data_IF_221072743883
#
_entry.id   IF_221072743883
#
_cell.length_a   1.000
_cell.length_b   1.000
_cell.length_c   1.000
_cell.angle_alpha   90.00
_cell.angle_beta   90.00
_cell.angle_gamma   90.00
#
_symmetry.space_group_name_H-M   'P 1'
#
loop_
_entity.id
_entity.type
_entity.pdbx_description
1 polymer ?
#
# COMPACT_ATOMS: atom_id res chain seq x y z
N UNK A 1 2.89 9.94 16.43
CA UNK A 1 3.29 9.16 14.91
C UNK A 1 1.88 8.87 14.34
N UNK A 2 1.44 9.08 13.06
CA UNK A 2 0.66 8.35 12.11
C UNK A 2 1.30 7.68 11.50
N UNK A 3 1.05 6.29 10.86
CA UNK A 3 1.47 4.99 10.82
C UNK A 3 0.16 5.14 9.38
N UNK A 4 1.36 4.84 8.01
CA UNK A 4 0.38 4.42 6.85
C UNK A 4 0.57 3.46 6.15
N UNK A 5 -0.14 2.68 5.46
CA UNK A 5 0.28 1.70 5.13
C UNK A 5 -0.06 2.21 3.21
N UNK A 6 0.68 1.83 2.22
CA UNK A 6 0.67 2.18 0.60
C UNK A 6 -0.10 0.67 -0.04
N UNK A 7 -1.27 1.61 -1.24
CA UNK A 7 -1.55 0.94 -1.70
C UNK A 7 -0.41 0.51 -2.79
N UNK A 8 -0.27 -0.18 -3.87
CA UNK A 8 0.20 -0.77 -4.98
C UNK A 8 0.52 0.54 -6.06
N UNK A 9 -0.75 0.82 -6.41
CA UNK A 9 -0.58 2.28 -6.77
C UNK A 9 -0.16 3.43 -6.95
N UNK A 10 -0.18 3.37 -5.19
CA UNK A 10 0.34 4.79 -4.71
C UNK A 10 2.02 4.23 -5.44
N UNK A 11 2.18 3.23 -4.46
CA UNK A 11 3.75 2.61 -4.66
C UNK A 11 4.45 3.48 -5.67
N UNK A 12 3.61 3.03 -7.22
CA UNK A 12 4.12 2.82 -8.68
C UNK A 12 3.99 4.43 -8.76
N UNK A 13 2.91 5.19 -8.72
CA UNK A 13 2.83 6.85 -8.92
C UNK A 13 4.14 7.02 -8.09
N UNK A 14 4.05 7.19 -7.10
CA UNK A 14 5.25 7.60 -6.40
C UNK A 14 6.75 7.99 -7.19
N UNK A 15 7.27 6.33 -7.69
CA UNK A 15 8.01 5.83 -8.50
C UNK A 15 8.21 6.53 -9.82
N UNK A 16 7.22 7.04 -10.33
CA UNK A 16 6.90 7.27 -11.65
C UNK A 16 6.92 9.07 -11.52
N UNK A 17 6.59 9.67 -10.30
CA UNK A 17 6.53 10.88 -9.71
C UNK A 17 5.16 11.63 -10.36
N UNK A 18 4.43 11.16 -10.05
CA UNK A 18 2.73 11.08 -10.87
C UNK A 18 2.22 12.49 -9.66
N UNK A 19 1.29 13.68 -10.93
CA UNK A 19 0.91 14.76 -9.78
C UNK A 19 -0.28 14.32 -8.96
N UNK A 20 -0.57 12.87 -9.16
CA UNK A 20 -1.66 12.66 -8.02
C UNK A 20 -1.62 12.37 -6.97
N UNK A 21 -0.18 12.23 -6.73
CA UNK A 21 -0.02 12.36 -5.29
C UNK A 21 1.32 13.46 -4.94
N UNK A 22 1.24 14.17 -5.91
CA UNK A 22 1.90 15.75 -5.01
C UNK A 22 1.70 15.93 -3.80
N UNK A 23 -0.22 15.97 -3.56
CA UNK A 23 -0.76 16.61 -2.34
C UNK A 23 -0.15 15.82 -0.97
N UNK A 24 0.09 14.33 -0.87
CA UNK A 24 0.67 13.44 0.21
C UNK A 24 2.09 13.61 -0.10
N UNK A 25 3.10 13.72 -0.64
CA UNK A 25 4.09 13.65 -0.83
C UNK A 25 4.90 14.55 0.68
N UNK A 26 4.47 15.76 0.58
CA UNK A 26 5.64 16.18 1.76
C UNK A 26 4.50 15.08 3.24
N UNK A 27 3.64 14.69 3.24
CA UNK A 27 2.97 14.03 4.41
C UNK A 27 3.73 12.92 4.70
N UNK A 28 3.91 12.12 3.70
CA UNK A 28 4.74 10.67 3.57
C UNK A 28 6.31 11.05 3.75
N UNK A 29 6.94 12.03 3.57
CA UNK A 29 7.98 12.71 3.68
C UNK A 29 8.18 13.02 4.72
N UNK A 30 7.16 13.71 5.89
CA UNK A 30 7.79 14.12 7.39
C UNK A 30 7.69 12.96 8.04
N UNK A 31 9.02 13.65 8.87
CA UNK A 31 9.33 12.92 9.76
C UNK A 31 8.32 12.44 10.83
N UNK A 32 7.19 12.73 10.93
CA UNK A 32 6.05 12.56 11.72
C UNK A 32 5.28 11.37 11.38
N UNK A 33 5.33 10.74 10.56
CA UNK A 33 4.87 9.87 9.61
C UNK A 33 5.90 8.46 9.74
N UNK A 34 5.12 7.33 9.96
CA UNK A 34 5.71 6.08 9.64
C UNK A 34 5.47 5.41 8.26
N UNK A 35 6.11 5.26 7.39
CA UNK A 35 5.13 4.66 6.35
C UNK A 35 5.64 3.37 6.21
N UNK A 36 4.86 2.74 5.74
CA UNK A 36 4.81 1.13 5.39
C UNK A 36 4.57 0.83 3.90
N UNK A 37 5.47 -0.03 3.69
CA UNK A 37 4.83 -1.15 1.93
C UNK A 37 5.20 -2.33 2.44
N UNK A 38 3.66 -3.03 2.36
CA UNK A 38 3.36 -4.43 2.20
C UNK A 38 4.36 -5.46 1.25
N UNK A 39 4.78 -6.61 1.66
CA UNK A 39 5.02 -7.41 0.72
C UNK A 39 3.84 -8.23 -0.02
N UNK A 40 2.68 -7.74 0.58
CA UNK A 40 2.22 -8.00 -0.52
C UNK A 40 2.12 -6.68 -1.93
N UNK A 41 2.69 -6.13 -1.58
CA UNK A 41 2.71 -4.85 -2.42
C UNK A 41 3.67 -5.45 -3.97
N UNK A 42 5.15 -5.77 -3.06
CA UNK A 42 6.27 -6.02 -3.70
C UNK A 42 5.94 -7.34 -4.69
N UNK A 43 5.00 -8.65 -4.00
CA UNK A 43 3.98 -9.86 -4.82
C UNK A 43 3.93 -9.37 -5.86
N UNK A 44 3.09 -7.97 -5.78
CA UNK A 44 1.97 -7.75 -6.76
C UNK A 44 2.79 -6.85 -7.96
N UNK A 45 3.38 -6.80 -7.54
CA UNK A 45 4.83 -5.88 -8.56
C UNK A 45 5.19 -6.74 -9.37
N UNK A 46 5.51 -7.71 -9.17
CA UNK A 46 6.29 -8.85 -9.34
C UNK A 46 5.56 -9.89 -10.23
N UNK A 47 4.13 -10.24 -9.45
CA UNK A 47 3.55 -10.47 -10.99
C UNK A 47 3.31 -9.47 -11.91
N UNK A 48 2.90 -8.37 -12.15
CA UNK A 48 2.77 -8.05 -12.70
C UNK A 48 3.52 -7.54 -13.53
N UNK A 49 4.89 -7.45 -13.33
CA UNK A 49 5.92 -7.38 -14.05
C UNK A 49 6.50 -8.76 -15.14
N UNK A 50 6.01 -9.68 -14.85
CA UNK A 50 6.31 -11.27 -14.78
C UNK A 50 5.16 -11.22 -16.14
N UNK A 51 3.86 -10.89 -16.10
CA UNK A 51 2.89 -10.85 -16.75
C UNK A 51 3.25 -9.53 -17.91
N UNK A 52 4.03 -9.41 -18.04
CA UNK A 52 4.48 -7.94 -19.02
C UNK A 52 3.67 -6.40 -19.02
N UNK A 53 3.19 -6.82 -17.38
CA UNK A 53 2.03 -5.53 -17.55
C UNK A 53 2.56 -4.45 -16.79
N UNK A 54 4.00 -4.23 -16.45
CA UNK A 54 4.67 -3.54 -15.89
C UNK A 54 6.55 -3.15 -16.11
N UNK A 55 6.80 -2.42 -16.87
CA UNK A 55 7.74 -2.29 -16.94
C UNK A 55 9.01 -1.55 -16.27
N UNK A 56 8.42 -1.06 -14.83
CA UNK A 56 9.41 -0.70 -13.80
C UNK A 56 10.43 -1.64 -13.71
N UNK A 57 11.31 -0.93 -12.98
CA UNK A 57 12.39 -1.91 -12.05
C UNK A 57 12.01 -2.23 -10.84
N UNK A 58 12.20 -3.12 -10.48
CA UNK A 58 11.74 -3.77 -9.28
C UNK A 58 12.25 -3.47 -7.82
N UNK A 59 14.05 -3.64 -8.24
CA UNK A 59 15.00 -3.14 -7.15
C UNK A 59 15.29 -1.89 -7.34
N UNK A 60 15.25 -0.78 -8.20
CA UNK A 60 15.02 0.36 -8.00
C UNK A 60 13.66 1.03 -7.09
N UNK A 61 12.41 0.58 -7.34
CA UNK A 61 11.76 0.90 -6.51
C UNK A 61 11.90 0.68 -5.33
N UNK A 62 12.06 -0.71 -4.82
CA UNK A 62 12.57 -1.13 -3.34
C UNK A 62 13.98 -0.10 -2.96
N UNK A 63 15.03 0.47 -3.41
CA UNK A 63 15.85 1.47 -3.41
C UNK A 63 15.51 2.44 -2.59
N UNK A 64 14.58 2.95 -3.63
CA UNK A 64 13.61 4.50 -3.68
C UNK A 64 13.08 4.24 -1.93
N UNK A 65 12.36 3.16 -1.92
CA UNK A 65 11.28 3.40 -1.04
C UNK A 65 12.10 3.16 0.57
N UNK A 66 13.89 2.32 0.14
CA UNK A 66 14.72 2.59 1.63
C UNK A 66 15.43 4.08 1.48
N UNK A 67 15.67 4.68 0.93
CA UNK A 67 16.02 5.96 0.74
C UNK A 67 15.20 6.72 1.35
N UNK A 68 13.54 6.80 0.99
CA UNK A 68 13.04 7.44 1.86
C UNK A 68 12.49 7.14 3.45
N UNK A 69 13.48 5.73 4.12
CA UNK A 69 13.02 5.04 5.17
C UNK A 69 11.37 4.60 5.42
N UNK A 70 10.92 4.22 3.90
CA UNK A 70 9.93 3.63 4.01
C UNK A 70 9.96 2.12 4.62
N UNK A 71 9.43 1.65 5.40
CA UNK A 71 9.73 0.14 5.89
C UNK A 71 8.54 -0.47 5.91
N UNK A 72 8.79 -2.32 5.56
CA UNK A 72 8.87 -3.14 4.73
C UNK A 72 7.67 -4.00 5.78
N UNK A 73 6.19 -4.27 5.81
CA UNK A 73 5.37 -4.88 6.30
C UNK A 73 5.44 -6.44 6.18
N UNK A 74 5.43 -7.51 6.40
CA UNK A 74 5.82 -8.89 6.14
C UNK A 74 4.18 -9.08 6.53
N UNK A 75 3.80 -10.16 5.82
CA UNK A 75 2.55 -11.06 5.54
C UNK A 75 2.59 -12.20 6.70
N UNK A 76 1.93 -12.09 7.79
CA UNK A 76 2.07 -13.13 8.61
C UNK A 76 0.52 -13.81 8.78
N UNK A 77 0.48 -14.82 9.69
CA UNK A 77 -0.90 -15.22 9.52
C UNK A 77 -1.68 -14.66 10.52
N UNK A 78 -0.87 -13.90 11.54
CA UNK A 78 -1.84 -13.11 12.24
C UNK A 78 -2.81 -11.81 11.82
N UNK A 79 -2.96 -11.92 10.44
CA UNK A 79 -3.73 -10.92 9.56
C UNK A 79 -5.06 -11.83 9.00
N UNK A 80 -5.16 -13.11 9.43
CA UNK A 80 -6.01 -14.24 8.38
C UNK A 80 -7.53 -13.81 9.21
N UNK A 81 -7.70 -13.77 10.32
CA UNK A 81 -8.72 -13.43 11.15
C UNK A 81 -9.42 -12.02 10.48
N UNK A 82 -8.75 -11.34 10.48
CA UNK A 82 -9.12 -10.23 10.08
C UNK A 82 -9.71 -9.69 8.47
N UNK A 83 -8.44 -10.57 7.62
CA UNK A 83 -9.08 -10.82 6.58
C UNK A 83 -10.57 -11.62 6.25
N UNK A 84 -10.96 -12.75 7.13
CA UNK A 84 -11.68 -13.28 6.82
C UNK A 84 -13.02 -12.52 7.52
N UNK A 85 -13.31 -11.05 8.08
CA UNK A 85 -14.09 -10.43 8.53
C UNK A 85 -14.26 -9.22 7.40
N UNK A 86 -13.53 -9.27 6.82
CA UNK A 86 -13.86 -8.20 5.51
C UNK A 86 -14.97 -8.82 4.97
N UNK A 87 -15.72 -7.45 4.50
CA UNK A 87 -17.12 -7.50 3.99
C UNK A 87 -16.57 -7.61 2.68
N UNK A 88 -17.50 -8.90 1.77
CA UNK A 88 -17.31 -9.05 0.24
C UNK A 88 -18.04 -8.33 -0.75
N UNK A 89 -17.52 -6.57 -0.68
CA UNK A 89 -17.35 -5.64 -1.53
C UNK A 89 -16.76 -5.66 -3.00
N UNK A 90 -15.90 -6.77 -3.20
CA UNK A 90 -14.76 -7.09 -4.54
C UNK A 90 -14.11 -7.92 -4.38
N UNK A 91 -13.38 -8.31 -4.95
CA UNK A 91 -12.98 -9.48 -4.98
C UNK A 91 -10.86 -9.66 -5.46
N UNK A 92 -10.50 -8.02 -4.91
CA UNK A 92 -9.18 -8.23 -5.28
C UNK A 92 -8.41 -8.73 -4.10
N UNK A 93 -7.86 -9.83 -4.29
CA UNK A 93 -7.40 -10.54 -3.10
C UNK A 93 -6.02 -10.04 -2.21
N UNK A 94 -5.36 -8.90 -2.94
CA UNK A 94 -4.63 -8.15 -3.03
C UNK A 94 -4.78 -6.54 -1.85
N UNK A 95 -6.12 -5.86 -2.25
CA UNK A 95 -6.80 -4.93 -1.67
C UNK A 95 -6.96 -5.86 -0.70
N UNK A 96 -7.76 -6.61 0.15
CA UNK A 96 -8.35 -7.32 0.82
C UNK A 96 -7.48 -7.77 1.90
N UNK A 97 -6.00 -8.23 1.33
CA UNK A 97 -4.90 -8.33 2.30
C UNK A 97 -4.09 -6.89 2.53
N UNK A 98 -4.18 -6.36 1.73
CA UNK A 98 -3.76 -4.55 2.50
C UNK A 98 -4.82 -4.05 3.46
N UNK A 99 -5.94 -4.12 3.44
CA UNK A 99 -7.39 -3.55 4.28
C UNK A 99 -7.18 -4.90 5.65
N UNK A 100 -6.73 -5.94 5.28
CA UNK A 100 -6.64 -6.54 6.91
C UNK A 100 -5.28 -6.01 7.13
N UNK A 101 -4.19 -5.89 7.14
CA UNK A 101 -3.30 -5.30 7.24
C UNK A 101 -3.17 -4.06 8.28
N UNK A 102 -4.27 -3.18 7.66
CA UNK A 102 -4.08 -1.50 7.88
C UNK A 102 -5.06 -1.64 9.00
N UNK A 103 -6.37 -2.51 9.17
CA UNK A 103 -7.56 -2.50 10.03
C UNK A 103 -6.80 -3.31 11.10
N UNK A 104 -5.85 -4.42 11.37
CA UNK A 104 -5.41 -4.69 12.18
C UNK A 104 -4.27 -4.21 13.23
N UNK A 105 -3.56 -3.15 12.58
CA UNK A 105 -2.23 -2.56 13.34
C UNK A 105 -2.63 -1.37 14.05
N UNK A 106 -3.59 -0.64 13.72
CA UNK A 106 -4.25 0.13 12.75
C UNK A 106 -3.25 0.80 11.82
N UNK A 107 -3.71 0.73 11.00
CA UNK A 107 -3.37 2.01 9.94
C UNK A 107 -3.80 2.91 8.84
N UNK A 108 -3.60 4.02 8.63
CA UNK A 108 -4.20 4.66 7.57
C UNK A 108 -3.54 3.95 6.14
N UNK A 109 -4.39 3.31 5.61
CA UNK A 109 -4.20 2.89 4.01
C UNK A 109 -4.48 4.40 2.53
N UNK A 110 -3.65 4.41 2.28
CA UNK A 110 -3.41 5.32 1.25
C UNK A 110 -3.62 4.48 0.23
N UNK A 111 -4.72 4.80 -0.53
CA UNK A 111 -5.29 4.62 -2.40
C UNK A 111 -5.61 5.32 -3.13
N UNK A 112 -4.99 4.89 -4.86
CA UNK A 112 -6.47 5.17 -5.30
C UNK A 112 -7.41 4.97 -5.63
N UNK A 113 -8.08 3.73 -4.99
CA UNK A 113 -9.45 3.35 -5.14
C UNK A 113 -10.27 3.43 -4.38
N UNK A 114 -11.14 4.27 -4.99
CA UNK A 114 -12.03 4.82 -3.85
C UNK A 114 -13.30 3.58 -3.02
N UNK A 115 -13.32 2.47 -3.83
CA UNK A 115 -14.56 1.59 -3.51
C UNK A 115 -13.56 0.86 -2.29
N UNK A 116 -12.11 1.23 -2.01
CA UNK A 116 -11.60 0.20 -0.55
C UNK A 116 -12.36 1.61 0.72
N UNK A 117 -13.06 2.93 0.20
CA UNK A 117 -13.04 3.67 1.35
C UNK A 117 -14.40 3.22 1.98
N UNK A 118 -15.19 2.51 1.73
CA UNK A 118 -16.28 1.64 1.82
C UNK A 118 -15.96 0.09 3.00
N UNK A 119 -14.72 0.09 2.99
CA UNK A 119 -14.02 -1.45 3.93
C UNK A 119 -13.99 -0.18 5.49
N UNK A 120 -13.70 0.63 5.53
CA UNK A 120 -13.03 1.17 7.07
C UNK A 120 -12.82 2.63 6.24
N UNK A 121 -13.13 3.49 7.79
CA UNK A 121 -12.50 5.31 7.65
C UNK A 121 -11.12 5.52 8.15
N UNK A 122 -10.49 4.08 8.02
CA UNK A 122 -8.80 4.18 8.14
C UNK A 122 -8.32 4.37 6.65
N UNK A 123 -9.03 4.49 5.38
CA UNK A 123 -8.17 4.49 4.00
C UNK A 123 -8.64 6.27 3.70
N UNK A 124 -7.78 6.15 2.80
CA UNK A 124 -7.46 7.94 2.61
C UNK A 124 -7.37 7.33 1.19
N UNK A 125 -8.16 7.92 0.13
CA UNK A 125 -7.91 8.16 -0.72
C UNK A 125 -7.27 9.03 -1.48
N UNK A 126 -6.51 9.15 -3.03
CA UNK A 126 -5.98 9.97 -3.28
C UNK A 126 -6.24 10.01 -4.55
#
# INVERSE_FOLDING_TARGET
MTQFLLDTNVVIWLSEDKPRIDQIKSLLLSAESDVFISVVTWWEIAIKKRTGKLTIDLEQIRSQASICNFKELPITSMYMKTYLELPDLHKDPFDHMLLAQAIYSPMRLITGNSLLAEYSSLVMVV
#
